data_IF_821051627353
#
_entry.id   IF_821051627353
#
_cell.length_a   1.000
_cell.length_b   1.000
_cell.length_c   1.000
_cell.angle_alpha   90.00
_cell.angle_beta   90.00
_cell.angle_gamma   90.00
#
_symmetry.space_group_name_H-M   'P 1'
#
loop_
_entity.id
_entity.type
_entity.pdbx_description
1 polymer ?
#
# COMPACT_ATOMS: atom_id res chain seq x y z
N UNK A 1 5.51 -3.28 26.97
CA UNK A 1 4.95 -5.06 26.05
C UNK A 1 4.14 -4.31 25.38
N UNK A 2 3.67 -3.83 23.78
CA UNK A 2 2.95 -3.41 23.31
C UNK A 2 1.98 -4.95 22.81
N UNK A 3 0.79 -4.90 23.57
CA UNK A 3 0.05 -5.81 22.66
C UNK A 3 0.06 -6.01 21.08
N UNK A 4 0.45 -7.00 20.27
CA UNK A 4 0.42 -6.72 18.67
C UNK A 4 -0.66 -7.70 18.74
N UNK A 5 -1.83 -6.93 18.84
CA UNK A 5 -3.26 -7.68 17.78
C UNK A 5 -3.47 -6.77 16.78
N UNK A 6 -3.39 -6.93 15.71
CA UNK A 6 -4.16 -6.47 14.10
C UNK A 6 -4.95 -5.24 14.43
N UNK A 7 -4.44 -4.02 15.09
CA UNK A 7 -5.42 -2.89 15.49
C UNK A 7 -5.18 -2.04 13.81
N UNK A 8 -6.07 -0.94 14.22
CA UNK A 8 -6.80 0.13 13.01
C UNK A 8 -5.58 0.63 12.62
N UNK A 9 -4.39 1.08 14.11
CA UNK A 9 -3.20 1.67 13.90
C UNK A 9 -2.37 0.91 13.23
N UNK A 10 -1.95 -0.21 13.72
CA UNK A 10 -1.12 -0.86 13.20
C UNK A 10 -1.39 -1.59 11.44
N UNK A 11 -2.77 -1.31 10.68
CA UNK A 11 -2.95 -1.28 9.86
C UNK A 11 -2.25 -0.20 8.80
N UNK A 12 -2.85 1.38 9.36
CA UNK A 12 -2.17 2.11 8.99
C UNK A 12 -0.76 3.06 8.56
N UNK A 13 -0.21 2.40 9.96
CA UNK A 13 1.23 1.96 10.23
C UNK A 13 1.98 0.96 8.89
N UNK A 14 1.36 -0.14 9.35
CA UNK A 14 1.94 -0.93 7.94
C UNK A 14 1.48 0.09 6.81
N UNK A 15 0.59 0.14 5.62
CA UNK A 15 0.39 0.68 4.91
C UNK A 15 1.51 2.00 4.73
N UNK A 16 1.22 3.17 5.19
CA UNK A 16 2.33 4.33 5.35
C UNK A 16 3.89 3.62 5.10
N UNK A 17 4.42 2.59 5.82
CA UNK A 17 5.32 2.29 5.96
C UNK A 17 5.96 1.62 4.27
N UNK A 18 5.02 0.77 3.90
CA UNK A 18 5.02 0.25 2.46
C UNK A 18 4.79 0.87 1.41
N UNK A 19 4.25 2.19 1.55
CA UNK A 19 4.17 3.32 0.70
C UNK A 19 5.41 4.25 0.64
N UNK A 20 5.57 4.72 2.09
CA UNK A 20 7.06 5.31 2.09
C UNK A 20 8.34 4.52 1.28
N UNK A 21 8.47 3.29 1.95
CA UNK A 21 9.49 2.34 1.35
C UNK A 21 9.87 2.09 -0.46
N UNK A 22 8.38 2.18 -0.94
CA UNK A 22 7.84 2.29 -2.24
C UNK A 22 8.66 3.59 -3.18
N UNK A 23 8.25 4.73 -2.21
CA UNK A 23 8.27 6.20 -2.51
C UNK A 23 10.12 5.77 -2.74
N UNK A 24 10.69 6.24 -1.74
CA UNK A 24 11.73 5.88 -1.98
C UNK A 24 12.81 5.19 -2.91
N UNK A 25 12.28 3.77 -2.86
CA UNK A 25 13.07 3.24 -4.07
C UNK A 25 12.28 3.69 -5.60
N UNK A 26 11.48 4.42 -5.82
CA UNK A 26 10.90 4.82 -7.17
C UNK A 26 11.74 6.43 -7.15
N UNK A 27 12.06 7.05 -5.91
CA UNK A 27 13.52 8.23 -6.49
C UNK A 27 14.38 7.01 -6.55
N UNK A 28 14.63 6.82 -5.88
CA UNK A 28 16.46 6.20 -6.51
C UNK A 28 16.40 5.24 -7.99
N UNK A 29 14.94 4.93 -8.31
CA UNK A 29 15.08 5.03 -10.27
C UNK A 29 15.16 6.25 -10.73
N UNK A 30 14.79 7.34 -10.34
CA UNK A 30 14.80 8.49 -10.89
C UNK A 30 16.48 8.88 -11.20
N UNK A 31 17.25 8.70 -10.22
CA UNK A 31 19.10 8.89 -10.63
C UNK A 31 19.49 8.02 -11.29
N UNK A 32 18.54 6.64 -11.69
CA UNK A 32 19.06 5.71 -12.78
C UNK A 32 18.41 5.52 -14.26
N UNK A 33 17.69 6.45 -13.96
CA UNK A 33 16.57 6.86 -15.74
C UNK A 33 16.33 8.17 -15.65
N UNK A 34 17.13 9.55 -15.36
CA UNK A 34 16.60 10.57 -15.46
C UNK A 34 15.27 10.62 -16.16
N UNK A 35 15.45 10.78 -17.65
CA UNK A 35 14.45 10.93 -18.60
C UNK A 35 13.48 10.26 -18.43
N UNK A 36 12.67 9.38 -17.45
CA UNK A 36 11.78 8.95 -17.23
C UNK A 36 10.69 9.35 -16.50
N UNK A 37 10.00 10.32 -16.62
CA UNK A 37 9.15 10.94 -15.17
C UNK A 37 8.00 10.10 -14.60
N UNK A 38 8.49 9.08 -14.96
CA UNK A 38 6.99 8.02 -14.34
C UNK A 38 7.56 7.83 -12.84
N UNK A 39 9.20 7.47 -12.93
CA UNK A 39 9.26 7.51 -11.32
C UNK A 39 9.39 8.45 -10.84
N UNK A 40 8.77 9.76 -10.90
CA UNK A 40 9.65 11.05 -10.47
C UNK A 40 7.62 11.16 -9.21
N UNK A 41 6.85 11.17 -11.16
CA UNK A 41 5.48 11.03 -10.34
C UNK A 41 5.09 9.75 -9.45
N UNK A 42 5.37 8.64 -9.50
CA UNK A 42 5.21 7.74 -8.81
C UNK A 42 5.50 8.04 -7.41
N UNK A 43 6.59 7.95 -7.00
CA UNK A 43 7.35 8.70 -5.64
C UNK A 43 6.51 9.59 -4.92
N UNK A 44 5.90 10.88 -5.59
CA UNK A 44 5.05 11.92 -4.79
C UNK A 44 3.78 11.43 -4.85
N UNK A 45 3.06 10.48 -5.11
CA UNK A 45 2.04 9.63 -5.41
C UNK A 45 2.42 8.94 -4.43
N UNK A 46 3.06 8.05 -4.10
CA UNK A 46 3.12 7.26 -2.63
C UNK A 46 3.55 7.84 -1.56
N UNK A 47 4.14 8.55 -1.66
CA UNK A 47 4.19 10.00 -0.36
C UNK A 47 2.79 10.51 -0.10
N UNK A 48 2.09 10.99 -0.93
CA UNK A 48 1.21 11.55 -0.77
C UNK A 48 0.31 10.71 0.13
N UNK A 49 0.08 9.49 -0.79
CA UNK A 49 -0.53 8.41 -0.14
C UNK A 49 -0.36 7.76 1.23
N UNK A 50 1.30 7.64 1.68
CA UNK A 50 1.76 7.39 2.71
C UNK A 50 0.99 8.83 3.49
N UNK A 51 1.11 9.72 3.38
CA UNK A 51 0.32 10.73 4.05
C UNK A 51 -0.99 10.96 4.76
N UNK A 52 -1.45 10.20 3.66
CA UNK A 52 -3.43 10.17 3.54
C UNK A 52 -2.93 8.98 4.61
N UNK A 53 -2.60 7.64 4.40
CA UNK A 53 -3.03 6.28 5.30
C UNK A 53 -3.73 6.64 6.54
N UNK A 54 -3.15 7.85 7.64
CA UNK A 54 -4.32 8.01 8.60
C UNK A 54 -5.22 8.57 8.88
N UNK A 55 -5.90 8.50 7.23
CA UNK A 55 -7.18 8.80 6.79
C UNK A 55 -8.19 7.60 6.15
N UNK A 56 -7.41 6.54 6.67
CA UNK A 56 -8.07 5.19 6.31
C UNK A 56 -9.69 5.50 7.22
N UNK A 57 -10.66 5.40 6.78
CA UNK A 57 -11.99 5.00 7.46
C UNK A 57 -12.10 3.91 8.06
N UNK A 58 -13.41 4.05 8.95
CA UNK A 58 -13.61 2.54 9.61
C UNK A 58 -14.12 1.94 9.08
N UNK A 59 -14.99 2.08 8.15
CA UNK A 59 -15.78 1.39 6.68
C UNK A 59 -14.43 0.35 6.05
N UNK A 60 -13.30 1.23 5.05
CA UNK A 60 -12.52 0.66 4.96
C UNK A 60 -11.25 -0.04 5.81
N UNK A 61 -11.34 0.04 7.18
CA UNK A 61 -10.64 -0.82 8.04
C UNK A 61 -11.33 -1.97 8.26
N UNK A 62 -12.67 -2.28 8.42
CA UNK A 62 -13.82 -3.55 8.67
C UNK A 62 -13.47 -4.14 7.66
N UNK A 63 -13.12 -3.54 5.71
CA UNK A 63 -13.33 -4.97 4.77
C UNK A 63 -11.32 -5.09 4.93
N UNK A 64 -10.14 -4.27 5.46
CA UNK A 64 -9.25 -4.64 5.79
C UNK A 64 -8.78 -5.84 6.14
N UNK A 65 -9.79 -5.34 7.61
CA UNK A 65 -9.78 -6.38 8.87
C UNK A 65 -9.32 -7.84 8.75
N UNK A 66 -10.28 -8.35 7.71
CA UNK A 66 -10.16 -10.05 7.77
C UNK A 66 -8.78 -10.30 7.41
N UNK A 67 -8.02 -9.67 6.46
CA UNK A 67 -6.51 -9.84 5.78
C UNK A 67 -5.58 -9.38 6.93
N UNK A 68 -5.78 -8.66 7.53
CA UNK A 68 -4.45 -8.11 8.19
C UNK A 68 -3.94 -8.68 8.92
N UNK A 69 -2.65 -8.50 9.47
CA UNK A 69 -2.21 -9.36 9.81
C UNK A 69 -0.74 -8.92 9.99
N UNK A 70 0.35 -8.64 10.91
CA UNK A 70 1.67 -7.96 11.13
C UNK A 70 2.49 -9.22 10.41
N UNK A 71 2.43 -10.31 10.93
CA UNK A 71 3.20 -11.43 10.09
C UNK A 71 2.60 -12.01 9.18
N UNK A 72 0.97 -11.58 8.34
CA UNK A 72 1.10 -11.89 7.13
C UNK A 72 1.88 -11.59 5.87
N UNK A 73 2.04 -12.82 5.51
CA UNK A 73 3.08 -12.68 4.55
C UNK A 73 1.77 -12.13 3.16
N UNK A 74 0.91 -13.12 2.85
CA UNK A 74 -0.23 -12.36 2.06
C UNK A 74 -0.42 -10.91 2.25
N UNK A 75 -0.92 -10.19 3.29
CA UNK A 75 -1.08 -9.29 3.56
C UNK A 75 0.26 -8.42 2.67
N UNK A 76 1.67 -8.73 3.22
CA UNK A 76 2.66 -7.64 2.87
C UNK A 76 3.13 -8.01 1.30
N UNK A 77 2.98 -9.18 0.83
CA UNK A 77 3.03 -9.31 -0.46
C UNK A 77 1.68 -8.29 -1.60
N UNK A 78 0.50 -8.51 -0.85
CA UNK A 78 -0.20 -7.49 -1.61
C UNK A 78 -0.36 -6.54 -1.74
N UNK A 79 0.17 -5.95 -0.24
CA UNK A 79 0.41 -4.41 -0.03
C UNK A 79 1.88 -3.64 -0.86
N UNK A 80 3.18 -5.05 -0.74
CA UNK A 80 3.98 -4.50 -1.54
C UNK A 80 3.68 -4.21 -2.99
N UNK A 81 2.85 -5.27 -4.12
CA UNK A 81 2.32 -5.69 -5.34
C UNK A 81 1.48 -4.01 -5.67
N UNK A 82 0.59 -4.17 -4.72
CA UNK A 82 -0.80 -2.47 -4.82
C UNK A 82 0.31 -1.31 -4.93
N UNK A 83 1.22 -1.56 -4.37
CA UNK A 83 2.17 -0.16 -4.02
C UNK A 83 3.00 -0.01 -5.30
N UNK A 84 3.72 -1.13 -5.97
CA UNK A 84 4.38 -1.11 -7.12
C UNK A 84 3.33 -0.84 -8.43
N UNK A 85 2.71 -0.76 -8.37
CA UNK A 85 1.59 -0.44 -9.62
C UNK A 85 1.50 0.87 -9.31
N UNK A 86 1.41 1.77 -8.41
CA UNK A 86 1.10 2.99 -8.16
C UNK A 86 1.91 3.99 -9.52
N UNK A 87 1.57 5.05 -9.87
CA UNK A 87 2.23 5.74 -11.26
C UNK A 87 2.01 4.76 -12.68
N UNK A 88 1.97 4.02 -12.20
CA UNK A 88 2.19 2.84 -13.62
C UNK A 88 0.12 2.54 -14.31
N UNK A 89 -0.50 2.37 -13.26
CA UNK A 89 -2.08 2.63 -13.30
C UNK A 89 -3.18 3.76 -13.43
N UNK A 90 -3.69 4.44 -14.39
CA UNK A 90 -4.17 5.93 -13.30
C UNK A 90 -5.56 5.35 -12.31
N UNK A 91 -5.73 4.28 -11.67
CA UNK A 91 -6.51 3.89 -11.03
C UNK A 91 -6.34 4.04 -9.38
N UNK A 92 -5.02 4.28 -8.95
CA UNK A 92 -4.95 3.82 -7.57
C UNK A 92 -4.77 5.87 -7.52
N UNK A 93 -5.42 6.84 -7.68
CA UNK A 93 -5.38 7.99 -7.86
C UNK A 93 -5.49 8.72 -6.37
N UNK A 94 -5.64 7.93 -5.15
CA UNK A 94 -6.50 8.11 -3.96
C UNK A 94 -5.95 7.07 -2.82
N UNK A 95 -6.03 7.14 -1.67
CA UNK A 95 -6.37 6.65 -0.86
C UNK A 95 -7.41 5.24 -0.64
N UNK A 96 -8.69 5.89 -1.34
CA UNK A 96 -9.56 4.53 -1.42
C UNK A 96 -9.71 3.91 -2.52
N UNK A 97 -9.05 4.23 -3.51
CA UNK A 97 -8.97 3.60 -5.06
C UNK A 97 -7.66 2.75 -4.87
N UNK A 98 -6.99 2.84 -3.92
CA UNK A 98 -5.53 2.24 -3.68
C UNK A 98 -6.03 0.82 -2.84
N UNK A 99 -6.99 1.15 -1.76
CA UNK A 99 -7.31 0.33 -0.53
C UNK A 99 -8.36 -0.18 -1.20
N UNK A 100 -8.62 -0.22 -2.23
CA UNK A 100 -9.64 -0.93 -3.25
C UNK A 100 -9.08 -1.78 -4.15
N UNK A 101 -7.60 -1.70 -4.58
CA UNK A 101 -7.03 -1.93 -5.57
C UNK A 101 -6.03 -3.61 -4.49
N UNK A 102 -5.74 -2.76 -2.62
CA UNK A 102 -5.29 -3.61 -2.21
C UNK A 102 -5.99 -4.86 -1.63
N UNK A 103 -7.51 -4.45 -1.58
CA UNK A 103 -8.84 -5.41 -1.50
C UNK A 103 -8.90 -6.76 -2.28
N UNK A 104 -8.60 -5.80 -4.04
CA UNK A 104 -8.70 -6.78 -5.30
C UNK A 104 -7.32 -7.80 -5.15
N UNK A 105 -6.19 -7.39 -4.43
CA UNK A 105 -5.30 -8.39 -4.57
C UNK A 105 -4.79 -9.30 -3.76
N UNK A 106 -5.88 -9.08 -2.27
CA UNK A 106 -5.92 -9.85 -0.83
C UNK A 106 -6.87 -11.07 -1.31
N UNK A 107 -7.98 -10.38 -2.27
CA UNK A 107 -9.23 -11.47 -2.16
C UNK A 107 -8.37 -12.59 -3.29
N UNK A 108 -7.88 -11.86 -4.30
CA UNK A 108 -7.00 -13.17 -4.90
C UNK A 108 -5.82 -13.83 -4.38
N UNK A 109 -5.03 -13.17 -3.95
CA UNK A 109 -4.29 -14.41 -3.18
C UNK A 109 -4.66 -15.22 -2.00
N UNK A 110 -5.85 -14.64 -1.71
CA UNK A 110 -6.16 -15.77 -0.23
C UNK A 110 -7.55 -16.48 -1.63
N UNK A 111 -8.09 -16.49 -2.37
CA UNK A 111 -8.46 -17.67 -3.48
C UNK A 111 -7.65 -18.55 -3.65
N UNK A 112 -6.56 -18.49 -4.19
CA UNK A 112 -5.28 -19.51 -4.61
C UNK A 112 -4.48 -20.26 -3.32
N UNK A 113 -4.75 -19.53 -2.09
CA UNK A 113 -4.08 -20.61 -0.98
C UNK A 113 -5.26 -21.52 -0.31
N UNK A 114 -6.28 -21.85 -0.82
CA UNK A 114 -7.63 -22.24 -0.62
C UNK A 114 -7.89 -23.81 -1.28
#
# INVERSE_FOLDING_TARGET
>A
MKMILNSKEDCIESIAKILESASAWRTSLTVRWPDDPRNARAAARLDQLAADASKLTDEQWLELQPFYGWASETWRSSLNQTARQVGFHHRAGDLASFVKALLQNLSLQSSVAA
#
